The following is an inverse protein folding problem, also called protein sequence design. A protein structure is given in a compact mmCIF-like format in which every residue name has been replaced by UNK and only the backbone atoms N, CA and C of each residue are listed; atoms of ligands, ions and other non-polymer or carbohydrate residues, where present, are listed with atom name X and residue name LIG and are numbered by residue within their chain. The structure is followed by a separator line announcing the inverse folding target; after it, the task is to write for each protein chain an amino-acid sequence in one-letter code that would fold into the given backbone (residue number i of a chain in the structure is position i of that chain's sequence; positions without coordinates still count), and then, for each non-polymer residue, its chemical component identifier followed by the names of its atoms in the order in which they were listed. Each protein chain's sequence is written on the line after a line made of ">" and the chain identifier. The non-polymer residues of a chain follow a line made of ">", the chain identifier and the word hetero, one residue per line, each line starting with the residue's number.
data_IF_129504794332
#
_entry.id   IF_129504794332
#
_cell.length_a   1.000
_cell.length_b   1.000
_cell.length_c   1.000
_cell.angle_alpha   90.00
_cell.angle_beta   90.00
_cell.angle_gamma   90.00
#
_symmetry.space_group_name_H-M   'P 1'
#
loop_
_entity.id
_entity.type
_entity.pdbx_description
1 polymer ?
#
# COMPACT_ATOMS: atom_id res chain seq x y z
N UNK A 1 -12.35 -17.04 2.90
CA UNK A 1 -11.67 -16.41 2.17
C UNK A 1 -11.12 -17.01 1.19
N UNK A 2 -12.58 -17.02 -0.16
CA UNK A 2 -12.27 -18.18 -1.42
C UNK A 2 -12.44 -17.09 -2.17
N UNK A 3 -10.99 -16.91 -3.18
CA UNK A 3 -11.41 -16.57 -4.50
C UNK A 3 -10.22 -15.91 -4.85
N UNK A 4 -9.26 -15.13 -4.22
CA UNK A 4 -8.14 -14.49 -4.97
C UNK A 4 -6.55 -14.87 -4.76
N UNK A 5 -6.45 -15.93 -4.36
CA UNK A 5 -5.56 -16.78 -3.92
C UNK A 5 -3.99 -16.38 -3.23
N UNK A 6 -4.10 -15.07 -2.70
CA UNK A 6 -3.37 -13.70 -2.16
C UNK A 6 -2.48 -14.60 -1.22
N UNK A 7 -0.87 -14.50 -1.78
CA UNK A 7 0.36 -14.87 -1.26
C UNK A 7 1.08 -14.43 -0.80
N UNK A 8 0.80 -12.30 -0.67
CA UNK A 8 1.68 -11.94 -0.51
C UNK A 8 0.85 -10.42 0.27
N UNK A 9 1.27 -9.89 1.71
CA UNK A 9 0.46 -8.99 1.73
C UNK A 9 1.88 -7.63 2.30
N UNK A 10 1.49 -7.17 1.02
CA UNK A 10 2.42 -5.77 1.34
C UNK A 10 2.19 -4.61 1.83
N UNK A 11 2.41 -4.06 3.28
CA UNK A 11 2.09 -3.20 3.98
C UNK A 11 2.81 -1.87 3.42
N UNK A 12 2.06 -0.82 3.02
CA UNK A 12 2.47 0.77 2.46
C UNK A 12 1.83 1.57 3.56
N UNK A 13 1.76 1.41 4.63
CA UNK A 13 1.29 1.74 5.73
C UNK A 13 2.74 2.92 6.18
N UNK A 14 2.89 3.90 6.09
CA UNK A 14 3.66 4.91 7.07
C UNK A 14 4.04 4.34 8.16
N UNK A 15 3.42 4.09 8.96
CA UNK A 15 3.34 3.56 9.88
C UNK A 15 2.84 2.23 10.28
N UNK A 16 3.78 0.93 10.16
CA UNK A 16 2.98 -0.28 10.81
C UNK A 16 2.14 -0.49 12.06
N UNK A 17 3.09 0.21 13.49
CA UNK A 17 3.06 -0.33 14.50
C UNK A 17 1.61 0.17 15.34
N UNK A 18 0.83 0.72 14.48
CA UNK A 18 -0.91 0.65 15.26
C UNK A 18 -1.80 -0.61 15.06
N UNK A 19 -2.20 -0.25 15.89
CA UNK A 19 -3.12 -1.64 16.20
C UNK A 19 -4.01 -1.54 14.93
N UNK A 20 -4.30 -2.99 14.04
CA UNK A 20 -5.18 -3.18 13.27
C UNK A 20 -6.81 -3.35 14.12
N UNK A 21 -7.68 -2.95 13.16
CA UNK A 21 -9.11 -2.62 14.08
C UNK A 21 -9.11 -4.29 14.94
N UNK A 22 -9.30 -4.46 16.01
CA UNK A 22 -9.86 -5.83 16.76
C UNK A 22 -9.02 -6.61 16.64
N UNK A 23 -8.06 -6.44 15.54
CA UNK A 23 -7.29 -7.70 15.87
C UNK A 23 -5.71 -7.68 15.90
N UNK A 24 -4.75 -8.36 16.13
CA UNK A 24 -3.63 -8.64 17.23
C UNK A 24 -2.42 -7.21 16.68
N UNK A 25 -1.50 -6.94 17.23
CA UNK A 25 -0.67 -6.08 16.97
C UNK A 25 0.17 -6.16 15.61
N UNK A 26 0.37 -5.17 15.37
CA UNK A 26 1.10 -5.61 13.50
C UNK A 26 2.03 -6.19 13.40
N UNK A 27 3.03 -6.47 14.92
CA UNK A 27 3.69 -7.47 14.93
C UNK A 27 3.31 -9.01 14.86
N UNK A 28 2.03 -9.29 15.52
CA UNK A 28 1.90 -10.67 15.36
C UNK A 28 0.78 -11.30 13.53
N UNK A 29 0.37 -9.81 13.03
CA UNK A 29 0.23 -10.01 11.27
C UNK A 29 0.94 -10.74 10.56
N UNK A 30 2.28 -10.87 10.53
CA UNK A 30 3.08 -11.83 9.71
C UNK A 30 2.96 -13.66 9.91
N UNK A 31 2.56 -13.43 11.38
CA UNK A 31 2.47 -14.83 12.12
C UNK A 31 1.12 -15.56 11.69
N UNK A 32 0.07 -14.88 11.98
CA UNK A 32 -1.16 -14.89 11.15
C UNK A 32 -1.58 -15.63 9.81
N UNK A 33 -0.58 -14.38 8.76
CA UNK A 33 -0.45 -14.83 7.83
C UNK A 33 0.14 -15.90 7.44
N UNK A 34 1.23 -16.09 7.50
CA UNK A 34 2.16 -17.49 7.68
C UNK A 34 1.13 -18.68 7.58
N UNK A 35 0.81 -18.85 9.26
CA UNK A 35 0.51 -20.33 9.90
C UNK A 35 -1.35 -19.70 9.41
N UNK A 36 -1.95 -19.31 8.95
CA UNK A 36 -3.61 -19.42 8.59
C UNK A 36 -3.48 -19.13 6.85
N UNK A 37 -2.75 -18.41 6.50
CA UNK A 37 -3.19 -18.08 4.97
C UNK A 37 -2.01 -18.36 4.38
N UNK A 38 -0.78 -19.24 4.57
CA UNK A 38 0.59 -19.03 3.64
C UNK A 38 0.86 -17.98 2.77
N UNK A 39 0.63 -16.91 3.41
CA UNK A 39 1.18 -16.03 3.13
C UNK A 39 2.30 -14.95 3.25
N UNK A 40 3.31 -14.09 2.55
CA UNK A 40 4.23 -13.86 3.00
C UNK A 40 3.96 -12.45 3.62
N UNK A 41 4.22 -11.76 4.59
CA UNK A 41 4.26 -10.24 5.26
C UNK A 41 5.55 -9.28 4.96
N UNK A 42 5.55 -8.13 4.09
CA UNK A 42 6.68 -7.39 3.33
C UNK A 42 5.93 -5.85 4.05
N UNK A 43 6.90 -4.95 4.84
CA UNK A 43 6.46 -3.66 4.95
C UNK A 43 7.10 -2.98 3.61
N UNK A 44 7.10 -2.05 3.18
CA UNK A 44 7.41 -1.49 2.18
C UNK A 44 6.96 0.38 2.31
N UNK A 45 7.92 1.35 3.11
CA UNK A 45 7.21 2.60 3.00
C UNK A 45 7.66 3.71 2.57
N UNK A 46 8.60 2.78 1.20
CA UNK A 46 8.60 3.99 -0.28
C UNK A 46 7.12 3.86 -0.88
N UNK A 47 6.57 2.92 -0.66
CA UNK A 47 5.00 3.20 -1.53
C UNK A 47 4.36 4.25 -0.23
N UNK A 48 4.73 4.73 0.92
CA UNK A 48 3.63 5.48 1.44
C UNK A 48 4.16 6.52 1.77
N UNK A 49 2.90 7.73 1.64
CA UNK A 49 2.96 8.91 1.64
C UNK A 49 4.13 9.79 2.76
N UNK A 50 4.07 10.66 3.16
CA UNK A 50 4.76 11.20 4.07
C UNK A 50 4.29 11.54 5.27
N UNK A 51 4.50 11.89 6.08
CA UNK A 51 3.96 12.20 7.67
C UNK A 51 3.29 13.71 7.29
N UNK A 52 4.16 14.74 6.66
CA UNK A 52 3.58 15.94 6.58
C UNK A 52 2.58 16.14 5.35
N UNK A 53 2.28 15.14 4.38
CA UNK A 53 1.35 15.00 3.25
C UNK A 53 0.09 14.75 4.12
N UNK A 54 0.03 13.59 4.74
CA UNK A 54 -0.80 12.75 5.86
C UNK A 54 -1.51 13.86 6.17
N UNK A 55 -0.58 14.53 7.38
CA UNK A 55 -0.90 15.92 8.75
C UNK A 55 -1.82 17.08 7.41
N UNK A 56 -1.48 17.59 6.22
CA UNK A 56 -1.77 18.41 5.63
C UNK A 56 -3.61 17.76 5.20
N UNK A 57 -3.41 16.68 4.33
CA UNK A 57 -4.41 15.97 4.20
C UNK A 57 -5.48 16.09 5.26
N UNK A 58 -5.28 15.05 6.37
CA UNK A 58 -5.95 15.11 7.45
C UNK A 58 -6.66 16.56 7.99
N UNK A 59 -5.58 17.35 7.60
CA UNK A 59 -6.04 18.55 8.40
C UNK A 59 -7.19 19.44 7.56
N UNK A 60 -7.38 18.84 6.68
CA UNK A 60 -7.94 19.67 5.09
C UNK A 60 -7.17 20.96 4.88
N UNK A 61 -5.62 21.19 4.90
CA UNK A 61 -5.06 22.45 4.49
C UNK A 61 -5.07 21.90 3.15
N UNK A 62 -4.95 20.78 2.52
CA UNK A 62 -4.91 20.41 0.93
C UNK A 62 -6.27 19.65 1.03
N UNK A 63 -6.61 19.68 -0.42
CA UNK A 63 -7.59 18.93 -0.83
C UNK A 63 -7.77 17.30 -1.47
N UNK A 64 -8.02 16.67 -2.11
CA UNK A 64 -8.22 14.83 -2.41
C UNK A 64 -7.10 15.78 -3.63
N UNK A 65 -7.67 16.45 -5.12
CA UNK A 65 -6.03 16.32 -5.98
C UNK A 65 -4.99 16.66 -5.70
N UNK A 66 -4.65 17.73 -4.96
CA UNK A 66 -3.48 18.19 -4.77
C UNK A 66 -2.67 16.87 -4.11
N UNK A 67 -3.60 16.19 -2.91
CA UNK A 67 -2.85 15.08 -2.77
C UNK A 67 -2.24 14.06 -3.52
N UNK A 68 -3.12 14.13 -3.98
CA UNK A 68 -2.32 12.97 -5.28
C UNK A 68 -1.27 13.30 -6.55
N UNK A 69 -1.79 14.19 -6.80
CA UNK A 69 -0.20 15.56 -7.42
C UNK A 69 1.21 14.83 -6.93
N UNK A 70 0.92 15.73 -5.02
CA UNK A 70 1.88 15.84 -5.00
C UNK A 70 2.32 14.51 -4.17
N UNK A 71 1.81 13.48 -4.25
CA UNK A 71 1.91 11.66 -3.84
C UNK A 71 2.05 10.64 -5.13
N UNK A 72 2.00 11.15 -6.07
CA UNK A 72 2.60 11.18 -7.34
C UNK A 72 4.14 11.54 -7.50
N UNK A 73 4.11 13.27 -7.47
CA UNK A 73 5.02 13.57 -7.64
C UNK A 73 6.17 12.74 -6.66
N UNK A 74 5.86 12.89 -5.40
CA UNK A 74 6.60 11.68 -4.38
C UNK A 74 7.49 10.91 -5.08
N UNK A 75 6.16 9.30 -5.65
CA UNK A 75 6.76 8.04 -5.74
C UNK A 75 7.94 8.31 -7.34
N UNK A 76 7.64 9.44 -8.34
CA UNK A 76 8.58 9.76 -9.04
C UNK A 76 10.15 10.59 -8.50
N UNK A 77 9.77 10.76 -7.61
CA UNK A 77 11.38 11.66 -7.02
C UNK A 77 11.95 10.25 -5.90
N UNK A 78 11.33 9.21 -5.67
CA UNK A 78 12.20 8.20 -5.28
C UNK A 78 12.52 7.22 -6.46
N UNK A 79 11.76 7.41 -7.64
CA UNK A 79 12.21 6.31 -8.39
C UNK A 79 11.72 5.06 -8.05
N UNK A 80 10.58 4.86 -7.76
CA UNK A 80 10.05 3.65 -6.71
C UNK A 80 9.89 2.72 -8.20
N UNK A 81 9.86 2.98 -9.12
CA UNK A 81 9.69 1.98 -10.62
C UNK A 81 10.73 0.94 -11.25
N UNK A 82 12.12 2.12 -10.11
CA UNK A 82 13.78 1.51 -10.46
C UNK A 82 14.12 1.09 -9.19
N UNK A 83 13.68 1.49 -8.22
CA UNK A 83 14.17 1.44 -6.51
C UNK A 83 13.66 -0.22 -6.19
N UNK A 84 11.79 -0.62 -6.64
CA UNK A 84 11.36 -1.62 -5.75
C UNK A 84 11.96 -3.00 -6.96
N UNK A 85 12.12 -3.80 -6.23
CA UNK A 85 12.08 -5.84 -7.01
C UNK A 85 10.53 -5.46 -7.66
N UNK A 86 10.63 -5.93 -8.77
CA UNK A 86 9.26 -6.12 -9.69
C UNK A 86 8.73 -7.63 -9.17
N UNK A 87 9.71 -8.67 -8.39
CA UNK A 87 9.28 -9.70 -7.77
C UNK A 87 8.57 -9.59 -6.75
N UNK A 88 8.11 -8.45 -5.86
CA UNK A 88 7.31 -8.16 -5.29
C UNK A 88 6.03 -8.05 -5.71
N UNK A 89 5.19 -8.46 -6.82
CA UNK A 89 4.08 -8.68 -7.46
C UNK A 89 3.97 -9.92 -8.80
N UNK A 90 4.97 -10.82 -8.43
CA UNK A 90 5.14 -11.86 -9.30
C UNK A 90 4.46 -13.07 -8.67
N UNK A 91 3.66 -12.81 -7.57
CA UNK A 91 2.62 -13.65 -6.86
C UNK A 91 1.35 -12.94 -6.65
N UNK A 92 0.19 -13.33 -6.06
CA UNK A 92 -0.84 -12.59 -5.92
C UNK A 92 -0.43 -11.43 -4.89
N UNK A 93 -0.32 -10.39 -4.80
CA UNK A 93 -0.11 -9.20 -4.00
C UNK A 93 -1.08 -8.39 -3.00
N UNK A 94 -1.41 -8.55 -2.24
CA UNK A 94 -1.88 -7.36 -1.92
C UNK A 94 -1.75 -6.19 -0.95
N UNK A 95 -1.93 -4.86 -1.44
CA UNK A 95 -1.36 -3.55 -0.64
C UNK A 95 -2.23 -3.59 0.87
N UNK A 96 -1.74 -3.25 1.77
CA UNK A 96 -2.18 -3.08 2.67
C UNK A 96 -2.25 -1.08 2.96
N UNK A 97 -3.16 -0.84 3.26
CA UNK A 97 -2.91 1.09 3.81
C UNK A 97 -3.95 0.88 4.97
N UNK A 98 -4.35 2.31 5.08
CA UNK A 98 -5.08 2.96 6.13
C UNK A 98 -6.17 3.43 6.04
N UNK A 99 -6.49 3.50 4.80
CA UNK A 99 -8.05 4.30 4.27
C UNK A 99 -9.05 3.32 4.30
N UNK A 100 -10.00 4.21 4.84
CA UNK A 100 -11.39 2.85 4.83
C UNK A 100 -12.06 2.57 3.38
N UNK A 101 -12.35 3.13 2.17
CA UNK A 101 -12.54 3.32 0.71
C UNK A 101 -11.26 3.11 0.11
N UNK A 102 -11.79 2.59 -1.40
CA UNK A 102 -10.87 2.74 -2.49
C UNK A 102 -10.61 4.44 -3.14
N UNK A 103 -11.80 5.03 -3.35
CA UNK A 103 -12.21 6.14 -3.44
C UNK A 103 -11.14 7.18 -3.43
N UNK A 104 -10.41 7.64 -2.10
CA UNK A 104 -9.20 8.51 -1.44
C UNK A 104 -7.89 7.32 -1.29
N UNK A 105 -7.67 6.49 -1.27
CA UNK A 105 -6.98 5.77 -1.58
C UNK A 105 -5.30 5.51 -2.05
N UNK A 106 -4.58 5.98 -0.90
CA UNK A 106 -3.03 5.92 -1.48
C UNK A 106 -2.59 4.03 -2.55
N UNK A 107 -3.30 3.39 -1.91
CA UNK A 107 -3.12 2.26 -2.64
C UNK A 107 -3.23 2.43 -3.82
N UNK A 108 -4.47 2.54 -4.39
CA UNK A 108 -4.78 2.92 -5.57
C UNK A 108 -3.66 3.86 -6.75
N UNK A 109 -3.51 4.75 -6.08
CA UNK A 109 -2.53 6.03 -7.05
C UNK A 109 -1.01 4.93 -6.95
N UNK A 110 -0.58 3.90 -5.90
CA UNK A 110 0.80 3.16 -6.07
C UNK A 110 0.77 2.16 -7.06
N UNK A 111 -0.88 1.64 -7.34
CA UNK A 111 -1.00 0.44 -8.11
C UNK A 111 -1.20 1.24 -9.67
N UNK A 112 -1.88 2.19 -9.73
CA UNK A 112 -1.72 3.14 -11.21
C UNK A 112 -0.71 3.86 -11.71
N UNK A 113 0.09 3.95 -10.76
CA UNK A 113 1.44 4.65 -11.05
C UNK A 113 2.16 3.31 -11.58
N UNK A 114 2.70 2.33 -10.46
CA UNK A 114 3.50 1.26 -11.35
C UNK A 114 3.23 0.48 -12.60
N UNK A 115 1.67 0.46 -12.59
CA UNK A 115 0.89 -0.01 -13.89
C UNK A 115 1.28 0.57 -14.99
N UNK A 116 1.15 2.24 -14.88
CA UNK A 116 1.60 3.39 -15.80
C UNK A 116 3.39 3.02 -16.03
N UNK A 117 4.41 2.34 -15.21
CA UNK A 117 5.57 2.81 -15.09
C UNK A 117 5.74 0.95 -15.81
N UNK A 118 5.59 0.02 -15.44
CA UNK A 118 5.87 -0.82 -15.80
C UNK A 118 5.03 -1.95 -16.53
N UNK A 119 3.80 -1.41 -16.69
CA UNK A 119 3.27 -1.95 -17.56
C UNK A 119 2.72 -3.70 -17.02
N UNK A 120 1.24 -3.78 -17.26
CA UNK A 120 0.55 -5.31 -17.20
C UNK A 120 0.40 -5.56 -15.61
N UNK A 121 0.24 -4.35 -14.72
CA UNK A 121 -0.41 -4.75 -13.90
C UNK A 121 -1.84 -4.91 -13.71
N UNK A 122 -2.64 -5.85 -13.18
CA UNK A 122 -4.09 -6.05 -12.62
C UNK A 122 -4.60 -5.28 -11.94
N UNK A 123 -4.71 -4.44 -11.16
CA UNK A 123 -5.84 -3.87 -9.94
C UNK A 123 -6.69 -4.81 -9.39
N UNK A 124 -7.16 -5.11 -8.78
CA UNK A 124 -8.11 -5.61 -8.35
C UNK A 124 -8.85 -4.81 -6.98
N UNK A 125 -10.03 -4.41 -6.49
CA UNK A 125 -9.92 -3.39 -5.39
C UNK A 125 -10.94 -4.73 -4.60
N UNK A 126 -10.22 -5.14 -3.66
CA UNK A 126 -11.18 -6.04 -2.81
C UNK A 126 -11.85 -5.08 -1.57
#
# INVERSE_FOLDING_TARGET
>A
MNGAGIRRLLDVRLNNASQLSGFARSADLPFFLKNLCGAEYLHEPRLAPTREMLDAYRKGRVGWPAYEEAFTQLLEERRVEETLNRDLFDVPTVLLCSEAGPERCHRRLVLEYLDRAWGGIRAVHL
#
